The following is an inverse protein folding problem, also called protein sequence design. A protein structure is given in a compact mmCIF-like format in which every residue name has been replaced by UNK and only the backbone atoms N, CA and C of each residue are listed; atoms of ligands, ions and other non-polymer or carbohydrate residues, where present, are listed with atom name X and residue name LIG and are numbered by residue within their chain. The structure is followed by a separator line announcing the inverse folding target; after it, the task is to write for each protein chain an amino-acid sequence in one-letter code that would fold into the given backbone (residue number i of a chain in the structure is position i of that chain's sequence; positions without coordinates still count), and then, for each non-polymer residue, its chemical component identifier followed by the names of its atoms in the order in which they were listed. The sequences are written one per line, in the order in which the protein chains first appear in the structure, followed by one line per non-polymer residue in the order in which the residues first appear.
data_IF_919470261555
#
_entry.id   IF_919470261555
#
_cell.length_a   1.000
_cell.length_b   1.000
_cell.length_c   1.000
_cell.angle_alpha   90.00
_cell.angle_beta   90.00
_cell.angle_gamma   90.00
#
_symmetry.space_group_name_H-M   'P 1'
#
loop_
_entity.id
_entity.type
_entity.pdbx_description
1 polymer ?
#
# COMPACT_ATOMS: atom_id res chain seq x y z
N UNK A 1 2.75 -13.42 7.65
CA UNK A 1 2.68 -12.49 9.08
C UNK A 1 2.12 -11.55 9.69
N UNK A 2 2.36 -10.59 8.80
CA UNK A 2 1.37 -9.22 8.85
C UNK A 2 0.09 -9.03 8.45
N UNK A 3 -0.05 -9.57 7.03
CA UNK A 3 -1.46 -9.55 6.49
C UNK A 3 -2.14 -10.31 7.47
N UNK A 4 -1.63 -12.35 7.69
CA UNK A 4 -2.32 -12.84 8.67
C UNK A 4 -3.14 -12.24 9.87
N UNK A 5 -1.85 -11.71 11.05
CA UNK A 5 -2.57 -11.01 11.81
C UNK A 5 -3.19 -9.79 11.56
N UNK A 6 -3.04 -9.05 10.55
CA UNK A 6 -4.51 -8.34 10.31
C UNK A 6 -5.48 -8.84 10.13
N UNK A 7 -5.80 -10.14 8.83
CA UNK A 7 -6.86 -10.64 9.03
C UNK A 7 -7.67 -11.10 10.06
N UNK A 8 -6.69 -11.46 11.31
CA UNK A 8 -7.13 -12.64 12.53
C UNK A 8 -7.81 -11.63 13.50
N UNK A 9 -7.19 -10.11 13.09
CA UNK A 9 -7.74 -9.13 14.18
C UNK A 9 -9.11 -8.18 13.63
N UNK A 10 -9.41 -8.49 12.27
CA UNK A 10 -10.80 -7.99 11.70
C UNK A 10 -11.93 -9.40 12.16
N UNK A 11 -11.41 -10.70 11.90
CA UNK A 11 -12.12 -11.68 11.72
C UNK A 11 -12.75 -11.64 13.36
N UNK A 12 -12.17 -11.63 14.33
CA UNK A 12 -12.41 -11.50 16.07
C UNK A 12 -13.37 -10.41 16.03
N UNK A 13 -13.21 -9.24 15.50
CA UNK A 13 -14.02 -8.24 15.47
C UNK A 13 -14.87 -8.61 14.47
N UNK A 14 -15.67 -9.65 13.91
CA UNK A 14 -16.50 -9.72 12.96
C UNK A 14 -16.86 -8.73 12.00
N UNK A 15 -15.51 -8.75 11.30
CA UNK A 15 -15.44 -7.45 10.29
C UNK A 15 -15.06 -8.04 8.63
N UNK A 16 -14.34 -9.26 8.76
CA UNK A 16 -13.97 -9.96 8.22
C UNK A 16 -14.25 -11.31 7.92
N UNK A 17 -14.26 -11.78 6.93
CA UNK A 17 -14.74 -13.62 6.37
C UNK A 17 -13.30 -14.25 5.88
N UNK A 18 -13.31 -15.75 6.09
CA UNK A 18 -12.31 -16.37 5.88
C UNK A 18 -11.81 -15.88 4.32
N UNK A 19 -12.76 -15.68 3.27
CA UNK A 19 -12.32 -14.96 1.92
C UNK A 19 -11.29 -13.42 2.23
N UNK A 20 -11.68 -13.06 3.00
CA UNK A 20 -10.30 -11.57 2.77
C UNK A 20 -9.22 -12.54 3.47
N UNK A 21 -8.26 -11.23 2.68
CA UNK A 21 -6.78 -11.48 2.22
C UNK A 21 -6.39 -12.60 1.80
N UNK A 22 -7.22 -13.65 1.00
CA UNK A 22 -6.99 -14.87 0.38
C UNK A 22 -6.33 -14.57 -0.90
N UNK A 23 -4.98 -15.41 -0.97
CA UNK A 23 -4.23 -15.02 -1.54
C UNK A 23 -4.48 -15.24 -3.31
N UNK A 24 -4.09 -14.32 -4.39
CA UNK A 24 -4.81 -15.09 -5.79
C UNK A 24 -3.66 -14.95 -6.30
N UNK A 25 -2.72 -16.41 -6.67
CA UNK A 25 -1.92 -16.58 -7.68
C UNK A 25 -0.56 -15.65 -7.11
N UNK A 26 -0.08 -15.34 -7.50
CA UNK A 26 1.29 -14.73 -7.25
C UNK A 26 1.29 -13.10 -7.12
N UNK A 27 0.22 -12.47 -7.59
CA UNK A 27 -0.01 -11.04 -7.84
C UNK A 27 0.74 -10.58 -6.30
N UNK A 28 0.46 -10.90 -5.31
CA UNK A 28 0.60 -9.61 -4.16
C UNK A 28 2.05 -10.10 -4.20
N UNK A 29 2.99 -11.13 -4.58
CA UNK A 29 4.26 -11.49 -4.43
C UNK A 29 4.81 -10.84 -5.84
N UNK A 30 4.22 -10.38 -6.35
CA UNK A 30 4.65 -9.72 -8.03
C UNK A 30 4.58 -8.27 -7.34
N UNK A 31 3.72 -7.74 -6.70
CA UNK A 31 3.78 -6.16 -6.35
C UNK A 31 4.46 -5.89 -5.11
N UNK A 32 5.07 -6.61 -4.43
CA UNK A 32 5.79 -6.41 -3.61
C UNK A 32 7.27 -6.65 -4.00
N UNK A 33 7.71 -7.43 -5.34
CA UNK A 33 8.84 -7.57 -6.11
C UNK A 33 9.15 -6.91 -6.95
N UNK A 34 8.24 -5.82 -7.55
CA UNK A 34 8.39 -4.27 -8.44
C UNK A 34 8.27 -3.47 -7.60
N UNK A 35 8.31 -3.26 -6.66
CA UNK A 35 8.96 -2.19 -5.33
C UNK A 35 9.99 -2.23 -5.17
N UNK A 36 10.79 -3.31 -5.32
CA UNK A 36 12.22 -3.50 -4.91
C UNK A 36 12.57 -3.75 -6.28
N UNK A 37 12.47 -3.32 -7.18
CA UNK A 37 12.97 -4.01 -8.33
C UNK A 37 13.55 -2.89 -9.12
N UNK A 38 14.90 -2.77 -9.42
CA UNK A 38 15.88 -1.78 -10.37
C UNK A 38 16.92 -2.66 -10.97
N UNK A 39 17.73 -1.34 -11.71
CA UNK A 39 19.15 -2.03 -12.59
C UNK A 39 20.07 -1.74 -11.57
N UNK A 40 21.26 -2.58 -11.55
CA UNK A 40 22.21 -2.13 -10.60
C UNK A 40 22.31 -1.94 -9.49
N UNK A 41 22.74 -0.66 -9.25
CA UNK A 41 22.23 -0.35 -7.77
C UNK A 41 20.88 0.80 -7.61
N UNK A 42 20.44 0.82 -8.69
CA UNK A 42 19.21 1.88 -8.66
C UNK A 42 18.00 1.41 -9.10
N UNK A 43 17.58 1.47 -8.01
CA UNK A 43 15.71 1.18 -7.99
C UNK A 43 15.15 2.13 -8.96
N UNK A 44 13.97 1.33 -9.38
CA UNK A 44 13.20 2.22 -10.55
C UNK A 44 12.17 2.89 -9.90
N UNK A 45 11.75 2.17 -8.59
CA UNK A 45 10.97 3.66 -7.60
C UNK A 45 12.30 4.17 -6.32
N UNK A 46 12.35 5.22 -6.42
CA UNK A 46 14.02 5.58 -5.55
C UNK A 46 13.62 5.87 -4.25
N UNK A 47 13.02 5.89 -3.97
CA UNK A 47 12.35 6.27 -2.78
C UNK A 47 11.54 5.65 -1.61
N UNK A 48 11.05 5.68 -0.57
CA UNK A 48 10.16 5.06 0.28
C UNK A 48 8.53 5.50 0.11
N UNK A 49 8.73 6.68 -0.61
CA UNK A 49 7.13 7.36 -1.09
C UNK A 49 7.02 6.83 -2.68
N UNK A 50 7.48 6.91 -3.18
CA UNK A 50 7.65 5.95 -4.30
C UNK A 50 7.12 4.44 -4.19
N UNK A 51 7.79 3.87 -3.54
CA UNK A 51 7.65 2.27 -3.50
C UNK A 51 6.25 2.54 -2.64
N UNK A 52 5.96 2.61 -1.64
CA UNK A 52 4.45 2.98 -0.69
C UNK A 52 3.58 3.24 -1.63
N UNK A 53 3.62 4.74 -2.34
CA UNK A 53 2.55 4.90 -4.08
C UNK A 53 2.18 3.60 -4.12
N UNK A 54 3.36 3.20 -5.45
CA UNK A 54 3.04 1.97 -6.20
C UNK A 54 2.94 1.13 -5.00
N UNK A 55 2.77 0.44 -4.15
CA UNK A 55 2.61 -0.56 -3.73
C UNK A 55 1.23 -0.90 -2.87
N UNK A 56 0.51 0.51 -2.75
CA UNK A 56 -0.93 1.38 -2.53
C UNK A 56 -1.50 0.92 -3.90
N UNK A 57 -1.09 1.27 -5.01
CA UNK A 57 -1.78 1.62 -6.56
C UNK A 57 -1.91 -0.36 -6.83
N UNK A 58 -0.85 -0.89 -6.68
CA UNK A 58 -1.23 -2.34 -7.18
C UNK A 58 -1.62 -3.26 -6.48
N UNK A 59 -1.41 -2.96 -5.42
CA UNK A 59 -2.69 -4.26 -4.91
C UNK A 59 -4.10 -3.43 -4.87
N UNK A 60 -4.03 -2.66 -4.73
CA UNK A 60 -5.79 -1.55 -5.02
C UNK A 60 -6.33 -2.24 -6.71
N UNK A 61 -5.33 -1.80 -7.12
CA UNK A 61 -6.01 -2.03 -8.71
C UNK A 61 -5.90 -3.43 -9.40
N UNK A 62 -4.80 -4.03 -8.96
CA UNK A 62 -4.30 -5.77 -9.86
C UNK A 62 -5.02 -6.82 -8.87
N UNK A 63 -5.60 -5.95 -8.00
CA UNK A 63 -6.78 -7.19 -7.48
C UNK A 63 -6.15 -8.29 -6.63
N UNK A 64 -4.74 -8.86 -6.35
CA UNK A 64 -4.14 -10.09 -5.67
C UNK A 64 -4.81 -10.70 -4.77
N UNK A 65 -5.96 -10.39 -4.06
CA UNK A 65 -6.71 -10.88 -3.34
C UNK A 65 -8.09 -11.00 -3.54
N UNK A 66 -8.26 -12.07 -2.83
CA UNK A 66 -9.87 -12.93 -3.32
C UNK A 66 -11.08 -11.54 -2.71
N UNK A 67 -10.62 -11.19 -1.52
CA UNK A 67 -11.45 -9.76 -0.94
C UNK A 67 -10.73 -9.48 0.01
N UNK A 68 -10.72 -8.13 0.00
CA UNK A 68 -10.02 -7.18 0.90
C UNK A 68 -8.85 -5.84 0.43
N UNK A 69 -8.90 -5.88 -0.94
CA UNK A 69 -7.74 -5.05 -1.64
C UNK A 69 -7.33 -4.08 -1.45
N UNK A 70 -8.28 -3.29 -1.36
CA UNK A 70 -8.33 -1.79 -0.40
C UNK A 70 -8.07 -1.78 0.77
N UNK A 71 -8.54 -2.71 1.86
CA UNK A 71 -8.02 -2.36 2.83
C UNK A 71 -7.18 -3.10 3.09
N UNK A 72 -5.96 -4.08 2.78
CA UNK A 72 -4.38 -4.66 2.56
C UNK A 72 -3.79 -3.88 1.92
N UNK A 73 -4.17 -3.15 1.28
CA UNK A 73 -3.17 -2.29 0.06
C UNK A 73 -3.29 -0.87 1.30
N UNK A 74 -4.04 -0.43 1.51
CA UNK A 74 -3.90 0.80 2.65
C UNK A 74 -3.30 0.40 4.19
N UNK A 75 -3.41 -0.87 4.61
CA UNK A 75 -2.73 -1.78 5.71
C UNK A 75 -1.25 -1.52 5.41
N UNK A 76 -1.05 -2.55 4.10
CA UNK A 76 0.44 -2.75 3.62
C UNK A 76 1.17 -0.92 3.02
N UNK A 77 0.80 -0.35 2.61
CA UNK A 77 1.01 1.34 2.74
C UNK A 77 1.64 1.72 4.04
N UNK A 78 0.46 1.74 4.71
CA UNK A 78 1.23 2.14 6.64
C UNK A 78 2.19 1.45 6.72
N UNK A 79 1.82 0.09 6.90
CA UNK A 79 2.82 -0.83 7.37
C UNK A 79 4.50 -0.43 6.61
N UNK A 80 4.70 -0.15 5.26
CA UNK A 80 5.51 0.17 4.83
C UNK A 80 6.23 1.33 5.04
N UNK A 81 5.82 2.52 5.46
CA UNK A 81 6.13 3.67 6.20
C UNK A 81 6.14 3.64 7.14
N UNK A 82 5.75 2.66 8.17
CA UNK A 82 5.72 2.25 9.45
C UNK A 82 7.06 1.80 9.42
N UNK A 83 7.58 0.79 8.75
CA UNK A 83 8.98 0.39 8.81
C UNK A 83 10.04 0.83 8.96
N UNK A 84 9.88 2.08 7.99
CA UNK A 84 10.72 3.17 7.38
C UNK A 84 10.38 4.44 7.40
N UNK A 85 10.23 4.47 9.11
CA UNK A 85 9.66 5.75 9.90
C UNK A 85 10.87 6.59 9.92
N UNK A 86 12.30 5.53 9.98
CA UNK A 86 13.90 6.48 9.78
C UNK A 86 14.20 7.12 8.81
N UNK A 87 13.34 7.32 7.52
CA UNK A 87 13.33 7.62 6.39
C UNK A 87 12.88 9.26 6.45
N UNK A 88 11.58 8.91 7.11
CA UNK A 88 10.27 10.21 7.24
C UNK A 88 11.17 11.29 7.77
N UNK A 89 10.42 12.75 7.01
CA UNK A 89 10.73 14.10 7.93
C UNK A 89 10.27 14.25 9.22
N UNK A 90 9.28 13.90 9.54
CA UNK A 90 8.25 13.26 11.23
C UNK A 90 7.59 11.77 11.04
N UNK A 91 7.41 11.91 12.29
CA UNK A 91 6.43 10.65 12.57
C UNK A 91 5.37 10.18 11.22
N UNK A 92 5.15 9.23 11.02
CA UNK A 92 3.91 8.54 10.04
C UNK A 92 2.66 8.85 10.62
N UNK A 93 2.66 9.38 11.85
CA UNK A 93 0.95 9.68 12.30
C UNK A 93 0.69 11.25 12.26
N UNK A 94 1.80 11.86 11.92
CA UNK A 94 1.54 12.91 11.24
C UNK A 94 1.62 13.63 10.16
N UNK A 95 1.54 12.81 8.96
CA UNK A 95 1.74 12.54 7.74
C UNK A 95 0.69 11.97 6.89
N UNK A 96 0.09 11.02 7.34
CA UNK A 96 -1.17 9.95 7.17
C UNK A 96 -2.36 9.69 8.39
N UNK A 97 -2.86 10.33 8.88
CA UNK A 97 -4.20 10.20 9.32
C UNK A 97 -5.17 9.00 8.89
N UNK A 98 -6.16 8.69 9.47
CA UNK A 98 -7.16 7.38 8.92
C UNK A 98 -7.79 7.69 8.44
N UNK A 99 -8.66 9.69 7.96
CA UNK A 99 -8.86 10.13 6.58
C UNK A 99 -7.96 10.34 5.91
N UNK A 100 -6.97 10.65 5.52
CA UNK A 100 -6.29 10.27 4.77
C UNK A 100 -5.90 9.04 3.74
N UNK A 101 -5.68 8.02 5.21
CA UNK A 101 -5.82 6.68 4.46
C UNK A 101 -6.94 6.19 3.54
N UNK A 102 -7.96 6.41 4.37
CA UNK A 102 -9.84 6.18 3.75
C UNK A 102 -9.44 6.84 2.31
N UNK A 103 -8.99 8.06 2.09
CA UNK A 103 -9.35 9.10 1.05
C UNK A 103 -8.11 8.14 -0.21
N UNK A 104 -7.04 8.08 -0.22
CA UNK A 104 -6.30 7.41 -1.04
C UNK A 104 -6.56 5.86 -1.05
N UNK A 105 -7.13 5.47 -0.38
CA UNK A 105 -7.69 3.59 -0.90
C UNK A 105 -8.46 4.42 -1.79
N UNK A 106 -9.36 4.90 -1.42
CA UNK A 106 -10.73 4.91 -2.06
C UNK A 106 -10.58 5.75 -3.48
N UNK A 107 -9.80 6.50 -3.62
CA UNK A 107 -8.89 7.54 -4.66
C UNK A 107 -8.45 6.81 -5.81
N UNK A 108 -7.57 5.61 -5.11
CA UNK A 108 -6.50 4.83 -6.07
C UNK A 108 -7.68 3.85 -6.65
N UNK A 109 -8.91 3.30 -5.72
CA UNK A 109 -10.03 2.52 -6.02
C UNK A 109 -10.35 2.44 -7.54
N UNK A 110 -11.03 4.00 -7.53
CA UNK A 110 -11.72 4.29 -8.32
C UNK A 110 -11.39 5.81 -9.35
N UNK A 111 -9.73 5.46 -9.51
CA UNK A 111 -9.13 6.18 -10.34
C UNK A 111 -9.45 5.42 -11.95
N UNK A 112 -9.17 5.98 -13.24
CA UNK A 112 -9.02 5.33 -14.45
C UNK A 112 -7.40 5.03 -14.39
N UNK A 113 -7.37 4.06 -15.37
CA UNK A 113 -5.95 3.70 -15.92
C UNK A 113 -5.01 4.34 -16.06
N UNK A 114 -5.48 6.22 -17.16
CA UNK A 114 -5.06 6.77 -17.62
C UNK A 114 -4.63 8.13 -16.22
N UNK A 115 -5.26 7.44 -15.08
CA UNK A 115 -4.71 9.09 -14.09
C UNK A 115 -3.80 7.90 -12.64
N UNK A 116 -3.48 6.96 -13.40
CA UNK A 116 -2.09 6.47 -12.35
C UNK A 116 -1.35 7.36 -12.11
N UNK A 117 -0.36 7.92 -12.81
CA UNK A 117 0.66 8.81 -12.65
C UNK A 117 0.62 10.09 -11.66
N UNK A 118 -0.77 10.32 -11.95
CA UNK A 118 -1.35 11.42 -11.20
C UNK A 118 -1.88 10.99 -9.67
N UNK A 119 -1.90 9.91 -9.67
CA UNK A 119 -2.46 9.50 -8.62
C UNK A 119 -1.34 8.96 -7.19
N UNK A 120 -0.10 8.48 -8.02
CA UNK A 120 0.98 8.18 -7.34
C UNK A 120 1.73 9.44 -7.27
N UNK A 121 1.49 10.68 -7.98
CA UNK A 121 2.51 11.46 -7.68
C UNK A 121 1.47 12.64 -6.19
N UNK A 122 0.09 12.26 -6.24
CA UNK A 122 -0.63 12.40 -5.32
C UNK A 122 0.20 12.35 -3.67
N UNK A 123 -0.21 11.05 -3.70
CA UNK A 123 0.14 9.94 -2.54
C UNK A 123 1.74 10.39 -2.47
N UNK A 124 2.83 10.39 -3.23
CA UNK A 124 4.15 11.18 -2.95
C UNK A 124 4.31 11.89 -2.30
N UNK A 125 3.27 13.08 -2.75
CA UNK A 125 4.14 14.84 -2.35
C UNK A 125 3.24 14.16 -0.47
N UNK A 126 2.50 13.35 -0.59
CA UNK A 126 1.91 13.75 1.17
C UNK A 126 3.03 13.27 2.08
N UNK A 127 3.60 12.64 1.45
CA UNK A 127 4.93 11.96 2.21
C UNK A 127 6.64 12.27 2.27
N UNK A 128 6.40 13.21 3.12
CA UNK A 128 7.75 14.29 3.30
C UNK A 128 9.17 13.07 4.14
N UNK A 129 9.92 13.44 3.13
CA UNK A 129 11.39 12.17 3.21
C UNK A 129 12.54 13.42 3.98
N UNK A 130 13.37 12.56 4.56
CA UNK A 130 14.81 13.60 4.90
C UNK A 130 15.23 14.08 4.00
#
# INVERSE_FOLDING_TARGET
VAIDAFKQHLMARGEASDLFARLRGDGLASALASIEQGFGEDLFYPNVASRAAHLLYFVIKNHPLTDGNKRTGAFLFVWYLRINQHLLARPLEQQINDNTLVALALLTAQSQPDQKDTVIRLIENLIVLK
#
